data_IF_649909979392
#
_entry.id   IF_649909979392
#
_cell.length_a   1.000
_cell.length_b   1.000
_cell.length_c   1.000
_cell.angle_alpha   90.00
_cell.angle_beta   90.00
_cell.angle_gamma   90.00
#
_symmetry.space_group_name_H-M   'P 1'
#
loop_
_entity.id
_entity.type
_entity.pdbx_description
1 polymer ?
#
# COMPACT_ATOMS: atom_id res chain seq x y z
N UNK A 1 -25.30 -54.61 -8.50
CA UNK A 1 -25.29 -53.81 -7.34
C UNK A 1 -23.78 -53.13 -7.08
N UNK A 2 -23.22 -53.65 -7.25
CA UNK A 2 -21.43 -53.49 -7.01
C UNK A 2 -20.84 -52.46 -7.80
N UNK A 3 -21.27 -52.10 -8.97
CA UNK A 3 -21.29 -50.98 -10.50
C UNK A 3 -21.83 -49.85 -9.97
N UNK A 4 -23.04 -49.45 -9.03
CA UNK A 4 -23.74 -48.54 -8.57
C UNK A 4 -22.97 -48.02 -6.98
N UNK A 5 -22.63 -48.54 -6.78
CA UNK A 5 -21.81 -48.09 -5.06
C UNK A 5 -20.68 -47.37 -5.63
N UNK A 6 -19.88 -48.11 -6.16
CA UNK A 6 -18.54 -47.49 -7.48
C UNK A 6 -19.00 -46.54 -7.76
N UNK A 7 -19.60 -46.04 -8.32
CA UNK A 7 -19.87 -44.64 -9.66
C UNK A 7 -20.65 -43.80 -7.94
N UNK A 8 -21.28 -44.21 -6.85
CA UNK A 8 -21.04 -42.86 -5.80
C UNK A 8 -20.06 -42.71 -5.22
N UNK A 9 -19.13 -43.94 -4.82
CA UNK A 9 -17.85 -43.65 -4.60
C UNK A 9 -16.89 -42.43 -4.94
N UNK A 10 -16.96 -42.72 -6.16
CA UNK A 10 -16.33 -41.67 -7.30
C UNK A 10 -16.98 -40.48 -7.64
N UNK A 11 -18.20 -40.45 -7.19
CA UNK A 11 -19.26 -39.09 -7.55
C UNK A 11 -19.16 -38.01 -6.65
N UNK A 12 -19.51 -38.43 -4.94
CA UNK A 12 -18.78 -37.85 -3.75
C UNK A 12 -17.61 -37.69 -3.78
N UNK A 13 -15.88 -38.50 -4.17
CA UNK A 13 -15.08 -38.03 -4.29
C UNK A 13 -14.95 -36.80 -5.33
N UNK A 14 -15.17 -36.71 -6.13
CA UNK A 14 -15.46 -35.93 -7.48
C UNK A 14 -16.36 -34.38 -6.46
N UNK A 15 -17.23 -34.48 -6.14
CA UNK A 15 -17.98 -33.26 -4.79
C UNK A 15 -16.88 -32.92 -3.87
N UNK A 16 -16.25 -33.43 -3.15
CA UNK A 16 -15.27 -33.07 -2.49
C UNK A 16 -14.16 -32.44 -2.50
N UNK A 17 -13.81 -32.92 -4.00
CA UNK A 17 -12.56 -31.85 -4.50
C UNK A 17 -12.77 -30.24 -5.24
N UNK A 18 -14.34 -30.63 -5.75
CA UNK A 18 -14.86 -29.31 -6.51
C UNK A 18 -15.04 -28.27 -5.34
N UNK A 19 -15.42 -28.75 -4.44
CA UNK A 19 -15.82 -28.25 -3.15
C UNK A 19 -14.51 -27.68 -2.18
N UNK A 20 -13.61 -28.21 -2.64
CA UNK A 20 -12.34 -28.13 -1.82
C UNK A 20 -11.40 -26.91 -2.54
N UNK A 21 -11.68 -27.25 -3.95
CA UNK A 21 -11.02 -26.36 -5.06
C UNK A 21 -11.48 -25.00 -4.69
N UNK A 22 -12.90 -24.54 -4.49
CA UNK A 22 -13.86 -23.44 -5.05
C UNK A 22 -13.52 -22.79 -2.91
N UNK A 23 -13.16 -23.53 -2.25
CA UNK A 23 -13.50 -22.87 -1.28
C UNK A 23 -11.86 -22.54 -0.86
N UNK A 24 -11.04 -23.15 -1.93
CA UNK A 24 -9.43 -22.58 -1.71
C UNK A 24 -9.59 -21.16 -2.60
N UNK A 25 -10.53 -21.26 -3.70
CA UNK A 25 -10.28 -20.11 -4.48
C UNK A 25 -11.29 -19.27 -3.87
N UNK A 26 -12.25 -19.06 -2.96
CA UNK A 26 -12.74 -18.44 -2.46
C UNK A 26 -11.80 -17.34 -1.47
N UNK A 27 -10.73 -17.86 -0.47
CA UNK A 27 -9.66 -17.86 0.64
C UNK A 27 -8.61 -17.16 -0.15
N UNK A 28 -8.24 -17.47 -1.40
CA UNK A 28 -7.08 -16.66 -2.14
C UNK A 28 -7.82 -15.22 -2.38
N UNK A 29 -8.70 -14.91 -2.70
CA UNK A 29 -10.05 -14.00 -3.54
C UNK A 29 -9.87 -12.89 -2.08
N UNK A 30 -10.14 -14.09 -0.97
CA UNK A 30 -10.40 -12.60 0.73
C UNK A 30 -8.81 -12.23 0.68
N UNK A 31 -7.83 -12.95 0.97
CA UNK A 31 -6.64 -12.60 0.90
C UNK A 31 -6.38 -11.40 -0.08
N UNK A 32 -6.39 -11.30 -1.07
CA UNK A 32 -6.18 -10.41 -2.23
C UNK A 32 -7.01 -8.99 -1.87
N UNK A 33 -8.06 -9.23 -1.49
CA UNK A 33 -8.52 -8.23 -1.28
C UNK A 33 -8.44 -7.28 0.21
N UNK A 34 -8.29 -7.95 0.78
CA UNK A 34 -7.45 -7.16 2.06
C UNK A 34 -6.35 -6.62 2.06
N UNK A 35 -5.42 -7.37 1.39
CA UNK A 35 -4.04 -6.38 0.62
C UNK A 35 -4.38 -5.33 0.04
N UNK A 36 -5.22 -5.40 -0.82
CA UNK A 36 -5.63 -4.58 -1.84
C UNK A 36 -6.38 -3.06 -1.25
N UNK A 37 -6.83 -3.06 0.30
CA UNK A 37 -7.24 -2.45 1.06
C UNK A 37 -6.02 -1.98 1.85
N UNK A 38 -5.28 -2.51 2.10
CA UNK A 38 -3.87 -2.24 2.86
C UNK A 38 -2.80 -1.42 1.71
N UNK A 39 -2.92 -1.27 0.97
CA UNK A 39 -2.26 -0.87 -0.36
C UNK A 39 -2.96 0.63 -0.71
N UNK A 40 -4.03 0.44 -0.24
CA UNK A 40 -4.63 1.81 -0.97
C UNK A 40 -4.63 2.99 -0.03
N UNK A 41 -4.59 2.33 1.45
CA UNK A 41 -3.92 3.27 2.61
C UNK A 41 -2.66 4.14 2.44
N UNK A 42 -1.46 3.19 1.80
CA UNK A 42 -0.50 3.51 1.84
C UNK A 42 -0.23 4.26 0.19
N UNK A 43 -0.53 4.05 -0.50
CA UNK A 43 -0.48 4.75 -1.98
C UNK A 43 -0.81 6.34 -1.91
N UNK A 44 -1.99 5.92 -0.86
CA UNK A 44 -3.03 7.19 -0.69
C UNK A 44 -1.88 8.60 0.23
N UNK A 45 -1.05 7.83 1.16
CA UNK A 45 -0.46 8.89 1.68
C UNK A 45 0.53 8.94 0.99
N UNK A 46 1.42 7.68 0.38
CA UNK A 46 2.73 8.72 -0.33
C UNK A 46 2.19 9.69 -1.67
N UNK A 47 1.25 9.66 -2.12
CA UNK A 47 0.44 9.96 -2.83
C UNK A 47 0.16 12.06 -2.28
N UNK A 48 -0.11 12.07 -0.96
CA UNK A 48 0.07 13.36 -0.71
C UNK A 48 1.36 14.03 -0.08
N UNK A 49 1.89 12.55 0.20
CA UNK A 49 3.44 12.79 0.67
C UNK A 49 4.07 13.43 -0.91
N UNK A 50 3.77 13.03 -1.79
CA UNK A 50 4.55 13.50 -3.40
C UNK A 50 3.92 14.63 -3.75
N UNK A 51 2.80 14.78 -3.47
CA UNK A 51 2.19 16.53 -3.53
C UNK A 51 2.65 17.60 -2.35
N UNK A 52 2.62 17.41 -1.94
CA UNK A 52 3.47 18.47 -0.51
C UNK A 52 4.45 18.59 -1.22
N UNK A 53 5.40 17.30 -1.71
CA UNK A 53 6.79 17.93 -2.00
C UNK A 53 6.65 18.46 -2.91
N UNK A 54 6.31 18.52 -3.75
CA UNK A 54 5.93 19.38 -5.48
C UNK A 54 5.67 20.93 -5.05
N UNK A 55 4.79 20.80 -4.35
CA UNK A 55 4.23 22.58 -3.44
C UNK A 55 5.41 22.48 -3.16
N UNK A 56 6.25 22.24 -1.95
CA UNK A 56 6.98 23.09 -1.83
C UNK A 56 8.26 23.11 -2.39
N UNK A 57 8.97 22.71 -3.97
CA UNK A 57 9.41 22.84 -4.42
C UNK A 57 8.81 24.27 -5.15
N UNK A 58 7.57 23.67 -5.61
CA UNK A 58 7.50 25.22 -6.30
C UNK A 58 7.25 26.75 -5.86
N UNK A 59 6.83 26.11 -4.06
CA UNK A 59 6.72 27.51 -3.58
C UNK A 59 8.47 27.96 -3.24
N UNK A 60 9.24 27.08 -3.07
CA UNK A 60 10.87 27.36 -2.90
C UNK A 60 11.02 28.16 -4.04
N UNK A 61 11.13 27.64 -5.00
CA UNK A 61 10.88 28.12 -6.43
C UNK A 61 10.99 29.28 -6.63
N UNK A 62 9.52 29.47 -6.69
CA UNK A 62 8.77 31.10 -6.89
C UNK A 62 9.26 32.05 -5.78
N UNK A 63 9.26 31.70 -4.25
CA UNK A 63 9.37 32.78 -3.58
C UNK A 63 11.38 33.08 -3.35
N UNK A 64 12.05 32.12 -3.40
CA UNK A 64 13.15 32.10 -3.16
C UNK A 64 13.87 31.95 -1.58
N UNK A 65 12.97 32.70 -0.79
CA UNK A 65 13.12 32.31 0.43
C UNK A 65 11.91 32.18 0.87
N UNK A 66 11.10 31.28 1.25
CA UNK A 66 9.91 31.71 1.79
C UNK A 66 9.85 32.00 3.55
N UNK A 67 9.20 32.80 3.86
CA UNK A 67 8.98 33.04 5.29
C UNK A 67 9.10 32.21 5.74
N UNK A 68 10.38 32.50 7.32
CA UNK A 68 10.83 31.94 8.26
C UNK A 68 9.10 30.71 8.99
N UNK A 69 8.11 31.65 9.44
CA UNK A 69 7.03 30.78 9.64
C UNK A 69 6.65 29.73 8.36
N UNK A 70 6.49 29.88 7.17
CA UNK A 70 5.77 29.17 6.22
C UNK A 70 6.95 28.08 6.04
N UNK A 71 8.49 28.25 5.61
CA UNK A 71 9.19 26.74 6.54
C UNK A 71 9.10 26.16 7.40
N UNK A 72 8.72 26.41 8.14
CA UNK A 72 8.51 25.70 9.98
C UNK A 72 7.27 24.44 9.34
N UNK A 73 6.30 25.30 9.10
CA UNK A 73 5.30 24.79 8.71
C UNK A 73 5.21 23.60 8.00
N UNK A 74 5.93 23.87 6.84
CA UNK A 74 5.92 23.05 5.53
C UNK A 74 6.78 21.75 5.88
N UNK A 75 8.21 21.58 6.60
CA UNK A 75 8.84 20.97 7.40
C UNK A 75 8.13 20.15 8.38
N UNK A 76 7.19 20.69 9.08
CA UNK A 76 6.23 19.77 10.30
C UNK A 76 5.49 19.12 9.30
N UNK A 77 4.95 19.52 8.40
CA UNK A 77 3.85 19.13 7.50
C UNK A 77 4.59 17.51 7.06
N UNK A 78 5.53 17.91 6.15
CA UNK A 78 6.55 16.67 5.75
C UNK A 78 6.71 16.14 6.55
N UNK A 79 7.35 16.12 7.17
CA UNK A 79 8.09 15.42 8.57
C UNK A 79 6.66 14.41 9.04
N UNK A 80 5.44 15.07 9.49
CA UNK A 80 4.33 13.84 9.68
C UNK A 80 4.00 13.15 8.91
N UNK A 81 4.01 13.56 7.57
CA UNK A 81 4.02 13.07 6.09
C UNK A 81 4.88 11.81 6.14
N UNK A 82 6.21 11.89 5.89
CA UNK A 82 6.95 10.97 5.91
C UNK A 82 6.58 10.32 7.03
N UNK A 83 6.64 10.12 8.28
CA UNK A 83 7.11 9.06 9.61
C UNK A 83 5.37 8.10 9.26
N UNK A 84 3.91 8.81 9.32
CA UNK A 84 2.99 8.30 8.86
C UNK A 84 3.25 7.28 7.54
N UNK A 85 3.44 7.77 6.36
CA UNK A 85 3.86 6.92 5.38
C UNK A 85 4.89 5.45 5.48
N UNK A 86 6.10 5.92 6.45
CA UNK A 86 7.14 4.73 6.20
C UNK A 86 6.65 4.01 7.76
N UNK A 87 5.96 4.72 8.63
CA UNK A 87 5.29 3.42 9.55
C UNK A 87 4.73 2.45 8.58
N UNK A 88 3.82 3.18 7.87
CA UNK A 88 2.71 1.69 7.04
C UNK A 88 3.63 0.92 6.26
N UNK A 89 4.13 1.52 5.68
CA UNK A 89 5.31 0.41 4.66
C UNK A 89 6.13 0.03 5.38
N UNK A 90 6.66 0.48 6.83
CA UNK A 90 7.10 -1.09 7.58
C UNK A 90 6.05 -2.18 8.36
N UNK A 91 5.45 -1.80 8.05
CA UNK A 91 3.78 -2.70 8.79
C UNK A 91 3.60 -4.03 7.85
N UNK A 92 3.34 -3.19 6.26
CA UNK A 92 3.41 -3.62 5.09
C UNK A 92 4.51 -4.82 4.45
N UNK A 93 5.92 -4.10 5.60
CA UNK A 93 7.01 -5.08 4.88
C UNK A 93 7.06 -4.92 3.59
N UNK A 94 6.94 -3.66 2.71
CA UNK A 94 7.04 -3.25 1.57
C UNK A 94 8.49 -2.58 0.87
N UNK A 95 9.11 -2.99 1.16
CA UNK A 95 10.76 -2.21 0.86
C UNK A 95 10.57 -1.32 -0.52
N UNK A 96 9.95 -1.94 -1.63
CA UNK A 96 9.88 -0.72 -2.20
C UNK A 96 9.33 0.92 -2.39
N UNK A 97 8.39 0.46 -1.43
CA UNK A 97 7.74 1.77 -1.00
C UNK A 97 8.88 2.57 0.38
N UNK A 98 9.57 1.99 1.07
CA UNK A 98 10.27 2.67 1.90
C UNK A 98 10.90 3.21 1.05
N UNK A 99 12.02 2.57 0.09
CA UNK A 99 12.55 3.08 -0.82
C UNK A 99 12.07 4.79 -1.24
N UNK A 100 10.57 4.87 -1.64
CA UNK A 100 9.78 5.85 -1.97
C UNK A 100 9.72 6.57 -0.99
N UNK A 101 9.27 6.59 0.23
CA UNK A 101 9.22 7.15 1.38
C UNK A 101 10.51 7.89 1.48
N UNK A 102 11.67 7.34 1.76
CA UNK A 102 12.89 8.18 2.03
C UNK A 102 13.39 9.08 0.96
N UNK A 103 13.39 8.18 -0.18
CA UNK A 103 13.54 9.23 -2.15
C UNK A 103 12.82 10.72 -2.14
N UNK A 104 11.66 10.76 -1.39
CA UNK A 104 10.48 11.92 -1.23
C UNK A 104 11.08 12.95 -0.32
N UNK A 105 11.43 11.96 1.22
CA UNK A 105 12.06 13.28 2.06
C UNK A 105 13.53 13.70 1.63
N UNK A 106 14.36 12.84 1.35
CA UNK A 106 15.64 13.71 0.22
C UNK A 106 14.85 14.69 -0.59
N UNK A 107 14.31 14.77 -1.50
CA UNK A 107 14.18 15.51 -2.75
C UNK A 107 13.60 16.82 -1.51
N UNK A 108 12.63 16.41 -0.54
CA UNK A 108 12.24 17.84 -0.01
C UNK A 108 13.32 18.43 0.54
N UNK A 109 14.18 17.74 1.42
CA UNK A 109 15.37 18.45 2.30
C UNK A 109 16.40 18.97 0.96
N UNK A 110 16.28 18.45 -0.05
CA UNK A 110 17.38 19.05 -1.35
C UNK A 110 16.61 20.59 -2.05
N UNK A 111 15.52 20.73 -1.41
CA UNK A 111 14.44 21.29 -2.08
C UNK A 111 14.82 23.05 -1.34
N UNK A 112 15.16 22.82 -0.53
CA UNK A 112 15.51 23.74 1.09
C UNK A 112 16.77 24.72 0.85
#
# INVERSE_FOLDING_TARGET
>A
MEQIVLLSMLGSGLLAYITINLLNRFRKRKIKRKEWEENKLMLFLLLIQSITVVLSIIVNSIFRSPPYPVAIIEYIINFILFFLSFIESLHLRRIPLMMICITLLLLFLLSH
#
